data_IF_246240859915
#
_entry.id   IF_246240859915
#
_cell.length_a   1.000
_cell.length_b   1.000
_cell.length_c   1.000
_cell.angle_alpha   90.00
_cell.angle_beta   90.00
_cell.angle_gamma   90.00
#
_symmetry.space_group_name_H-M   'P 1'
#
loop_
_entity.id
_entity.type
_entity.pdbx_description
1 polymer ?
#
# COMPACT_ATOMS: atom_id res chain seq x y z
N UNK A 1 -12.72 49.66 34.67
CA UNK A 1 -12.60 48.59 33.32
C UNK A 1 -12.13 47.73 33.62
N UNK A 2 -12.77 46.13 33.54
CA UNK A 2 -12.28 44.61 34.32
C UNK A 2 -12.33 44.11 32.93
N UNK A 3 -10.73 43.45 33.25
CA UNK A 3 -10.28 42.58 31.97
C UNK A 3 -11.17 41.17 32.17
N UNK A 4 -11.62 40.71 31.08
CA UNK A 4 -12.33 39.43 30.62
C UNK A 4 -11.60 38.38 31.17
N UNK A 5 -10.88 37.43 31.69
CA UNK A 5 -10.53 36.09 31.72
C UNK A 5 -11.98 35.53 31.32
N UNK A 6 -11.57 34.62 29.83
CA UNK A 6 -12.32 33.57 29.41
C UNK A 6 -11.44 32.45 28.56
N UNK A 7 -11.24 31.44 29.84
CA UNK A 7 -11.13 30.14 29.65
C UNK A 7 -11.97 29.72 29.04
N UNK A 8 -11.97 28.74 27.24
CA UNK A 8 -12.87 27.90 27.54
C UNK A 8 -11.95 26.64 26.57
N UNK A 9 -11.39 25.44 27.38
CA UNK A 9 -11.14 24.39 27.05
C UNK A 9 -12.14 23.82 25.84
N UNK A 10 -12.14 23.87 24.64
CA UNK A 10 -12.97 22.51 24.55
C UNK A 10 -12.20 21.41 23.57
N UNK A 11 -12.25 20.27 24.77
CA UNK A 11 -12.04 18.95 24.48
C UNK A 11 -13.31 18.30 23.65
N UNK A 12 -12.64 17.94 22.22
CA UNK A 12 -13.91 17.27 21.34
C UNK A 12 -13.71 16.10 21.34
N UNK A 13 -14.17 15.27 22.34
CA UNK A 13 -14.30 13.80 22.47
C UNK A 13 -15.38 13.07 21.16
N UNK A 14 -15.04 12.71 20.35
CA UNK A 14 -15.36 11.94 18.83
C UNK A 14 -16.09 10.57 19.75
N UNK A 15 -17.43 10.77 19.96
CA UNK A 15 -17.86 9.01 20.17
C UNK A 15 -18.23 8.52 18.61
N UNK A 16 -18.04 7.51 18.21
CA UNK A 16 -18.34 7.21 17.30
C UNK A 16 -19.33 6.38 17.64
N UNK A 17 -20.31 5.94 17.19
CA UNK A 17 -21.54 4.97 17.29
C UNK A 17 -21.95 4.31 16.22
N UNK A 18 -21.53 2.83 15.84
CA UNK A 18 -21.51 2.11 15.28
C UNK A 18 -22.84 1.28 15.20
N UNK A 19 -23.74 1.55 14.23
CA UNK A 19 -25.01 0.93 13.87
C UNK A 19 -24.65 -0.23 12.89
N UNK A 20 -24.26 -1.54 13.50
CA UNK A 20 -24.27 -2.81 12.21
C UNK A 20 -25.49 -2.86 11.67
N UNK A 21 -25.70 -2.75 10.57
CA UNK A 21 -26.63 -3.51 9.80
C UNK A 21 -26.21 -4.51 9.07
N UNK A 22 -26.26 -5.70 9.22
CA UNK A 22 -25.98 -6.89 8.03
C UNK A 22 -27.10 -7.68 7.67
N UNK A 23 -26.96 -6.85 6.11
CA UNK A 23 -27.60 -7.76 5.11
C UNK A 23 -26.55 -8.62 4.14
N UNK A 24 -26.87 -9.84 4.41
CA UNK A 24 -26.13 -10.77 3.62
C UNK A 24 -27.02 -11.02 2.38
N UNK A 25 -26.70 -11.81 1.54
CA UNK A 25 -27.31 -12.72 0.34
C UNK A 25 -26.58 -11.95 -0.97
N UNK A 26 -25.88 -12.52 -1.75
CA UNK A 26 -25.77 -13.83 -2.39
C UNK A 26 -25.16 -13.54 -3.79
N UNK A 27 -24.52 -14.48 -4.31
CA UNK A 27 -24.45 -15.22 -5.62
C UNK A 27 -24.46 -14.62 -6.74
N UNK A 28 -23.04 -14.68 -7.84
CA UNK A 28 -23.45 -14.67 -9.70
C UNK A 28 -22.05 -14.78 -9.51
N UNK A 29 -21.63 -15.21 -10.75
CA UNK A 29 -21.74 -15.97 -11.72
C UNK A 29 -20.52 -16.12 -12.70
N UNK A 30 -19.58 -17.38 -12.60
CA UNK A 30 -18.51 -17.19 -13.08
C UNK A 30 -18.14 -16.82 -15.16
N UNK A 31 -16.54 -16.27 -14.97
CA UNK A 31 -16.75 -16.62 -16.38
C UNK A 31 -15.02 -16.85 -16.14
N UNK A 32 -14.19 -18.11 -16.52
CA UNK A 32 -13.13 -18.35 -16.17
C UNK A 32 -12.07 -17.95 -17.66
N UNK A 33 -11.22 -17.16 -16.83
CA UNK A 33 -9.80 -16.28 -17.80
C UNK A 33 -8.67 -16.87 -16.96
N UNK A 34 -7.41 -17.68 -17.28
CA UNK A 34 -7.10 -18.42 -16.51
C UNK A 34 -5.68 -17.26 -16.73
N UNK A 35 -5.63 -15.80 -16.31
CA UNK A 35 -4.38 -15.15 -16.20
C UNK A 35 -5.06 -13.64 -15.47
N UNK A 36 -5.13 -13.77 -14.09
CA UNK A 36 -4.66 -12.57 -13.19
C UNK A 36 -5.80 -11.35 -13.57
N UNK A 37 -6.81 -11.70 -13.14
CA UNK A 37 -7.36 -10.11 -12.79
C UNK A 37 -8.37 -10.43 -11.56
N UNK A 38 -7.68 -10.61 -10.25
CA UNK A 38 -8.25 -10.29 -9.36
C UNK A 38 -8.83 -8.94 -9.29
N UNK A 39 -9.83 -8.96 -9.44
CA UNK A 39 -10.86 -7.93 -9.35
C UNK A 39 -10.67 -7.20 -7.89
N UNK A 40 -11.26 -6.54 -7.31
CA UNK A 40 -11.04 -5.69 -6.08
C UNK A 40 -11.41 -6.58 -4.95
N UNK A 41 -10.67 -8.04 -4.79
CA UNK A 41 -11.25 -8.45 -3.87
C UNK A 41 -10.39 -7.75 -2.84
N UNK A 42 -10.91 -7.27 -2.00
CA UNK A 42 -10.44 -6.02 -0.87
C UNK A 42 -10.78 -7.54 0.50
N UNK A 43 -10.89 -8.80 0.48
CA UNK A 43 -11.20 -9.22 1.43
C UNK A 43 -10.54 -10.47 1.44
N UNK A 44 -9.32 -10.99 0.41
CA UNK A 44 -8.24 -11.65 1.65
C UNK A 44 -6.82 -11.66 0.96
N UNK A 45 -6.21 -11.01 1.94
CA UNK A 45 -5.03 -10.81 2.26
C UNK A 45 -4.29 -12.50 2.50
N UNK A 46 -3.56 -12.70 1.77
CA UNK A 46 -2.69 -14.42 2.07
C UNK A 46 -2.32 -14.45 3.75
N UNK A 47 -1.93 -12.93 4.05
CA UNK A 47 -1.11 -12.87 5.27
C UNK A 47 -2.26 -12.75 6.17
N UNK A 48 -3.35 -12.39 5.89
CA UNK A 48 -4.47 -12.58 7.26
C UNK A 48 -4.78 -13.67 8.14
N UNK A 49 -4.97 -14.30 7.06
CA UNK A 49 -5.34 -15.86 7.40
C UNK A 49 -4.00 -16.46 7.73
N UNK A 50 -3.06 -16.30 7.32
CA UNK A 50 -1.47 -17.00 7.98
C UNK A 50 -1.50 -16.37 9.26
N UNK A 51 -1.76 -15.05 9.71
CA UNK A 51 -1.56 -14.21 10.98
C UNK A 51 -2.72 -14.70 12.16
N UNK A 52 -3.67 -15.47 11.41
CA UNK A 52 -4.85 -15.96 12.56
C UNK A 52 -4.98 -14.11 13.29
N UNK A 53 -5.61 -13.28 12.09
CA UNK A 53 -5.39 -11.95 12.27
C UNK A 53 -7.57 -12.16 12.75
N UNK A 54 -7.85 -11.15 14.23
CA UNK A 54 -8.98 -10.90 14.41
C UNK A 54 -10.27 -10.54 13.99
N UNK A 55 -10.93 -10.15 14.00
CA UNK A 55 -12.28 -9.44 12.95
C UNK A 55 -12.03 -7.89 13.32
N UNK A 56 -11.37 -7.74 14.50
CA UNK A 56 -11.10 -6.32 14.63
C UNK A 56 -9.99 -5.84 13.76
N UNK A 57 -8.67 -6.70 13.97
CA UNK A 57 -7.35 -6.94 13.08
C UNK A 57 -7.46 -6.73 11.57
N UNK A 58 -8.88 -7.41 11.45
CA UNK A 58 -8.21 -7.24 9.74
C UNK A 58 -9.55 -6.40 9.02
N UNK A 59 -10.59 -5.56 9.92
CA UNK A 59 -10.86 -4.12 9.64
C UNK A 59 -10.00 -3.05 9.96
N UNK A 60 -9.12 -3.05 10.75
CA UNK A 60 -7.92 -1.96 10.98
C UNK A 60 -6.84 -2.49 9.78
N UNK A 61 -6.78 -3.50 8.93
CA UNK A 61 -5.81 -3.43 8.06
C UNK A 61 -6.52 -3.06 7.08
N UNK A 62 -8.12 -3.15 6.49
CA UNK A 62 -8.30 -2.69 5.71
C UNK A 62 -8.13 -1.60 5.50
N UNK A 63 -8.91 -0.68 6.58
CA UNK A 63 -8.60 0.71 6.83
C UNK A 63 -7.06 1.07 6.49
N UNK A 64 -6.24 0.90 6.94
CA UNK A 64 -5.13 1.27 6.57
C UNK A 64 -4.44 0.79 5.68
N UNK A 65 -4.81 -0.14 4.39
CA UNK A 65 -5.15 -0.16 3.08
C UNK A 65 -5.68 1.29 1.90
N UNK A 66 -6.79 0.91 2.51
CA UNK A 66 -7.19 1.79 2.17
C UNK A 66 -7.00 3.41 2.26
N UNK A 67 -6.34 3.46 3.15
CA UNK A 67 -6.52 4.99 3.35
C UNK A 67 -5.09 5.18 2.89
N UNK A 68 -3.70 3.97 2.66
CA UNK A 68 -2.98 4.40 1.98
C UNK A 68 -2.87 4.32 0.42
N UNK A 69 -3.79 3.18 0.04
CA UNK A 69 -4.46 3.05 -1.59
C UNK A 69 -4.56 4.88 -1.73
N UNK A 70 -5.45 5.58 -1.28
CA UNK A 70 -5.87 6.87 -1.43
C UNK A 70 -5.25 7.82 -1.47
N UNK A 71 -4.38 7.96 -0.36
CA UNK A 71 -2.82 8.77 -0.63
C UNK A 71 -2.07 8.75 -1.66
N UNK A 72 -1.89 7.40 -2.04
CA UNK A 72 -0.62 6.76 -3.01
C UNK A 72 -1.19 7.10 -5.16
N UNK A 73 -2.11 7.21 -4.51
CA UNK A 73 -2.72 7.07 -6.06
C UNK A 73 -2.52 8.85 -6.52
N UNK A 74 -2.63 9.95 -6.20
CA UNK A 74 -2.69 11.21 -6.66
C UNK A 74 -0.91 11.20 -7.08
N UNK A 75 0.08 10.31 -6.24
CA UNK A 75 1.59 10.23 -6.67
C UNK A 75 1.87 9.05 -7.36
N UNK A 76 0.71 8.47 -7.79
CA UNK A 76 1.31 7.26 -9.09
C UNK A 76 0.75 8.50 -10.21
N UNK A 77 -0.15 8.85 -10.39
CA UNK A 77 -0.67 9.70 -11.15
C UNK A 77 0.07 10.47 -11.44
N UNK A 78 0.77 10.89 -11.42
CA UNK A 78 1.14 12.20 -11.31
C UNK A 78 3.09 11.25 -11.83
N UNK A 79 2.96 10.35 -11.26
CA UNK A 79 4.54 9.99 -11.46
C UNK A 79 3.84 9.19 -13.32
N UNK A 80 3.15 8.69 -13.49
CA UNK A 80 3.06 8.55 -14.67
C UNK A 80 3.00 9.14 -16.05
N UNK A 81 2.66 10.68 -15.63
CA UNK A 81 2.59 11.79 -16.24
C UNK A 81 4.10 12.37 -16.40
N UNK A 82 4.82 12.53 -15.31
CA UNK A 82 6.07 12.65 -15.47
C UNK A 82 7.23 11.63 -16.22
N UNK A 83 6.56 10.92 -15.74
CA UNK A 83 7.64 9.55 -17.36
C UNK A 83 7.14 9.64 -18.65
N UNK A 84 5.55 9.97 -18.72
CA UNK A 84 5.40 10.20 -20.20
C UNK A 84 6.14 11.46 -20.35
N UNK A 85 6.32 13.00 -20.31
CA UNK A 85 6.95 13.84 -20.50
C UNK A 85 8.36 13.34 -20.77
N UNK A 86 9.14 12.82 -19.63
CA UNK A 86 10.43 12.63 -19.71
C UNK A 86 10.85 11.92 -20.90
N UNK A 87 9.97 11.08 -21.39
CA UNK A 87 10.21 10.19 -22.62
C UNK A 87 9.78 11.25 -24.03
N UNK A 88 9.19 12.16 -23.67
CA UNK A 88 9.30 12.65 -25.01
C UNK A 88 10.39 13.61 -24.78
N UNK A 89 10.70 14.46 -23.94
CA UNK A 89 11.96 15.05 -24.08
C UNK A 89 13.13 14.50 -24.18
N UNK A 90 13.01 12.80 -23.96
CA UNK A 90 14.07 12.07 -24.40
C UNK A 90 14.23 12.05 -25.80
N UNK A 91 12.98 11.94 -26.57
CA UNK A 91 12.48 11.57 -28.20
C UNK A 91 13.08 12.67 -28.60
N UNK A 92 12.92 14.09 -28.48
CA UNK A 92 13.04 15.35 -29.03
C UNK A 92 14.84 15.56 -28.93
N UNK A 93 15.51 15.36 -27.60
CA UNK A 93 16.84 15.21 -27.46
C UNK A 93 17.58 16.50 -27.19
N UNK A 94 16.77 17.49 -27.43
CA UNK A 94 17.34 18.99 -27.17
C UNK A 94 17.97 19.64 -25.49
N UNK A 95 17.24 19.53 -25.14
CA UNK A 95 17.04 20.37 -23.90
C UNK A 95 17.11 19.32 -22.46
N UNK A 96 18.34 18.93 -22.48
CA UNK A 96 19.14 18.00 -21.16
C UNK A 96 18.95 18.24 -20.06
N UNK A 97 18.46 19.60 -19.56
CA UNK A 97 18.34 20.06 -18.48
C UNK A 97 17.07 19.94 -18.09
N UNK A 98 16.44 20.01 -18.88
CA UNK A 98 14.95 19.48 -18.48
C UNK A 98 14.92 17.82 -18.32
N UNK A 99 15.33 17.27 -19.08
CA UNK A 99 15.77 16.14 -18.93
C UNK A 99 15.56 15.58 -17.56
N UNK A 100 16.71 16.03 -17.22
CA UNK A 100 17.76 15.99 -15.79
C UNK A 100 16.38 16.23 -15.07
N UNK A 101 15.58 17.55 -14.58
CA UNK A 101 14.78 18.06 -14.07
C UNK A 101 13.35 16.85 -13.53
N UNK A 102 13.14 16.09 -14.91
CA UNK A 102 12.03 15.37 -14.84
C UNK A 102 12.56 14.00 -14.42
N UNK A 103 13.87 13.69 -14.44
CA UNK A 103 14.35 13.00 -13.44
C UNK A 103 14.30 12.64 -12.23
N UNK A 104 14.47 14.00 -11.95
CA UNK A 104 14.48 14.40 -10.61
C UNK A 104 13.31 14.15 -9.88
N UNK A 105 12.22 14.94 -10.58
CA UNK A 105 10.84 14.56 -9.99
C UNK A 105 10.26 13.41 -9.84
N UNK A 106 10.75 12.53 -10.75
CA UNK A 106 10.60 11.20 -10.89
C UNK A 106 11.09 10.30 -9.34
N UNK A 107 12.40 10.65 -8.98
CA UNK A 107 12.95 9.93 -7.81
C UNK A 107 12.11 10.76 -6.82
N UNK A 108 11.76 12.02 -6.57
CA UNK A 108 11.06 12.62 -5.69
C UNK A 108 9.55 12.18 -5.09
N UNK A 109 9.07 11.70 -6.32
CA UNK A 109 7.49 10.86 -6.69
C UNK A 109 7.97 9.10 -6.11
N UNK A 110 9.03 8.56 -6.26
CA UNK A 110 9.22 7.59 -5.59
C UNK A 110 9.54 7.53 -4.06
N UNK A 111 10.71 8.57 -3.58
CA UNK A 111 10.84 8.57 -2.54
C UNK A 111 9.66 9.06 -1.41
N UNK A 112 8.67 9.48 -1.97
CA UNK A 112 7.02 9.70 -1.51
C UNK A 112 6.42 8.64 -1.59
N UNK A 113 5.89 8.11 -2.30
CA UNK A 113 5.44 6.60 -2.38
C UNK A 113 6.55 5.49 -1.33
N UNK A 114 8.20 5.58 -1.12
CA UNK A 114 8.70 4.73 -0.56
C UNK A 114 8.22 4.86 1.17
N UNK A 115 8.18 6.60 1.46
CA UNK A 115 8.16 6.93 3.03
C UNK A 115 6.68 5.96 3.14
N UNK A 116 5.46 6.21 2.38
CA UNK A 116 3.78 6.23 2.61
C UNK A 116 4.09 4.96 3.05
N UNK A 117 5.04 4.01 1.90
CA UNK A 117 5.03 2.09 2.17
C UNK A 117 5.53 2.03 3.60
N UNK A 118 6.50 2.46 4.00
CA UNK A 118 6.84 2.65 5.30
C UNK A 118 6.26 2.88 6.33
N UNK A 119 5.37 4.10 6.36
CA UNK A 119 4.49 4.10 7.52
C UNK A 119 3.07 3.21 7.72
N UNK A 120 3.05 2.68 5.86
CA UNK A 120 2.05 1.60 6.15
C UNK A 120 2.28 0.54 7.09
N UNK A 121 3.59 -0.16 6.98
CA UNK A 121 4.28 -1.04 7.02
C UNK A 121 4.38 -0.75 8.95
N UNK A 122 4.93 0.65 9.07
CA UNK A 122 4.48 0.68 11.06
C UNK A 122 3.53 0.57 11.32
N UNK A 123 2.25 1.11 11.14
CA UNK A 123 0.51 0.77 11.11
C UNK A 123 -0.01 -0.20 11.29
N UNK A 124 0.76 -1.36 10.24
CA UNK A 124 0.20 -2.57 10.39
C UNK A 124 0.71 -3.13 11.19
N UNK A 125 2.75 -3.20 11.48
CA UNK A 125 3.21 -3.84 12.67
C UNK A 125 2.39 -3.16 14.00
N UNK A 126 1.79 -2.21 14.28
CA UNK A 126 0.76 -1.96 15.41
C UNK A 126 -0.37 -2.33 16.12
N UNK A 127 -0.68 -2.71 14.76
CA UNK A 127 -1.97 -3.69 15.29
C UNK A 127 -1.82 -5.53 15.33
N UNK A 128 -0.37 -6.12 15.47
CA UNK A 128 -0.13 -6.78 15.34
C UNK A 128 0.64 -7.56 16.97
N UNK A 129 -0.37 -8.72 17.43
CA UNK A 129 0.71 -9.08 18.46
C UNK A 129 2.44 -9.55 18.29
N UNK A 130 3.14 -9.45 19.48
CA UNK A 130 4.13 -10.09 19.09
C UNK A 130 4.78 -10.96 18.53
N UNK A 131 3.99 -12.39 18.82
CA UNK A 131 3.41 -13.71 18.17
C UNK A 131 3.51 -13.21 16.55
N UNK A 132 2.45 -13.01 16.20
CA UNK A 132 1.90 -12.54 14.72
C UNK A 132 3.00 -11.58 13.79
N UNK A 133 3.66 -10.94 14.72
CA UNK A 133 4.97 -10.24 14.35
C UNK A 133 5.81 -11.06 13.82
N UNK A 134 6.12 -11.93 15.39
CA UNK A 134 7.39 -12.91 14.55
C UNK A 134 6.56 -13.96 13.37
N UNK A 135 5.56 -14.40 13.25
CA UNK A 135 5.20 -15.00 12.11
C UNK A 135 5.18 -14.28 11.18
N UNK A 136 4.86 -13.35 10.47
CA UNK A 136 4.94 -12.22 9.73
C UNK A 136 6.58 -12.48 9.07
N UNK A 137 7.50 -12.28 10.19
CA UNK A 137 9.05 -12.52 10.24
C UNK A 137 9.12 -13.52 9.10
N UNK A 138 8.88 -14.67 9.73
CA UNK A 138 9.14 -16.12 9.31
C UNK A 138 8.73 -16.18 7.85
N UNK A 139 7.58 -15.77 7.49
CA UNK A 139 6.41 -15.62 6.30
C UNK A 139 7.46 -14.83 5.20
N UNK A 140 7.85 -13.43 5.85
CA UNK A 140 8.51 -12.59 4.66
C UNK A 140 10.04 -13.47 4.34
N UNK A 141 10.74 -14.39 5.50
CA UNK A 141 11.99 -14.52 5.09
C UNK A 141 12.09 -16.10 4.37
N UNK A 142 10.89 -16.07 4.45
CA UNK A 142 10.73 -17.89 3.22
C UNK A 142 10.80 -17.84 2.36
N UNK A 143 10.30 -16.62 1.64
CA UNK A 143 9.83 -16.17 0.10
C UNK A 143 10.57 -16.15 -0.95
N UNK A 144 12.35 -16.56 -0.93
CA UNK A 144 13.44 -15.56 -1.47
C UNK A 144 14.15 -16.77 -1.86
N UNK A 145 13.82 -17.64 -1.87
CA UNK A 145 15.03 -19.18 -2.15
C UNK A 145 14.86 -19.98 -2.94
N UNK A 146 14.01 -20.14 -3.93
CA UNK A 146 13.64 -21.10 -4.68
C UNK A 146 13.07 -20.27 -6.22
N UNK A 147 14.13 -20.33 -7.13
CA UNK A 147 14.23 -19.78 -7.82
C UNK A 147 14.96 -19.84 -9.25
N UNK A 148 16.42 -19.69 -8.63
CA UNK A 148 17.43 -18.94 -9.81
C UNK A 148 18.68 -19.96 -9.66
N UNK A 149 18.56 -20.94 -8.62
CA UNK A 149 20.04 -22.03 -9.01
C UNK A 149 19.33 -22.90 -9.29
N UNK A 150 20.70 -23.55 -9.79
CA UNK A 150 20.60 -25.29 -10.45
C UNK A 150 19.79 -25.43 -12.40
N UNK A 151 20.23 -24.14 -12.87
CA UNK A 151 20.24 -25.25 -14.11
C UNK A 151 21.85 -24.40 -14.67
N UNK A 152 22.74 -24.84 -14.46
CA UNK A 152 23.70 -26.14 -14.75
C UNK A 152 24.41 -25.94 -16.17
N UNK A 153 25.37 -25.40 -16.82
CA UNK A 153 26.57 -25.91 -16.64
C UNK A 153 26.31 -27.35 -16.76
N UNK A 154 26.54 -27.47 -18.48
CA UNK A 154 27.30 -28.51 -18.86
C UNK A 154 26.46 -28.70 -20.36
N UNK A 155 27.42 -27.81 -21.25
CA UNK A 155 27.97 -28.84 -22.56
C UNK A 155 29.46 -28.23 -23.38
N UNK A 156 30.18 -29.16 -23.24
CA UNK A 156 31.72 -29.09 -23.37
C UNK A 156 31.21 -30.19 -25.16
N UNK A 157 31.56 -29.03 -25.98
CA UNK A 157 31.96 -29.61 -27.15
C UNK A 157 32.11 -28.49 -28.39
#
# INVERSE_FOLDING_TARGET
MKKKLLVVSLALALTVVFAHAAAATGAGGGCECPNRVSGPDLNQTPIAGKLNLSDNQVQQLKEINLNTYQAAKPIKIKLLDTRFELRQLQIDGKDRAAIEAKSKEIKDLKDQLHKLREQKKQKVQSILTPEQLAKLKMIKGSGHHSGWDKQGSQNPQ
#
